data_IF_159142124048
#
_entry.id   IF_159142124048
#
_cell.length_a   1.000
_cell.length_b   1.000
_cell.length_c   1.000
_cell.angle_alpha   90.00
_cell.angle_beta   90.00
_cell.angle_gamma   90.00
#
_symmetry.space_group_name_H-M   'P 1'
#
loop_
_entity.id
_entity.type
_entity.pdbx_description
1 polymer ?
#
# COMPACT_ATOMS: atom_id res chain seq x y z
N UNK A 1 26.78 -38.63 38.80
CA UNK A 1 26.09 -40.17 38.76
C UNK A 1 25.95 -40.24 37.17
N UNK A 2 24.99 -41.14 37.04
CA UNK A 2 25.10 -41.88 35.28
C UNK A 2 26.35 -42.09 34.45
N UNK A 3 26.20 -43.60 34.24
CA UNK A 3 27.32 -44.35 33.41
C UNK A 3 25.50 -44.94 32.48
N UNK A 4 26.33 -45.25 31.48
CA UNK A 4 25.66 -45.81 30.32
C UNK A 4 25.54 -45.58 28.49
N UNK A 5 26.40 -46.41 27.88
CA UNK A 5 26.28 -47.71 27.64
C UNK A 5 25.13 -47.91 26.58
N UNK A 6 25.15 -48.19 25.68
CA UNK A 6 26.00 -48.99 24.63
C UNK A 6 26.10 -49.06 23.15
N UNK A 7 27.40 -49.28 22.54
CA UNK A 7 27.24 -49.55 21.09
C UNK A 7 26.40 -51.11 20.67
N UNK A 8 25.48 -50.86 19.46
CA UNK A 8 24.97 -52.11 18.62
C UNK A 8 24.68 -51.46 17.03
N UNK A 9 25.65 -52.66 16.61
CA UNK A 9 26.26 -53.25 15.22
C UNK A 9 25.75 -54.13 14.63
N UNK A 10 24.73 -54.43 14.06
CA UNK A 10 24.17 -55.41 13.03
C UNK A 10 23.42 -55.30 12.03
N UNK A 11 24.11 -55.97 10.81
CA UNK A 11 23.64 -55.74 9.35
C UNK A 11 22.22 -56.81 8.40
N UNK A 12 21.74 -56.49 7.57
CA UNK A 12 21.45 -57.15 6.85
C UNK A 12 19.44 -57.18 6.61
N UNK A 13 18.49 -56.96 6.11
CA UNK A 13 18.59 -56.45 4.61
C UNK A 13 17.58 -56.63 3.57
N UNK A 14 16.96 -56.24 2.40
CA UNK A 14 16.31 -56.27 1.89
C UNK A 14 15.38 -55.52 1.57
N UNK A 15 15.81 -54.32 0.25
CA UNK A 15 14.49 -54.46 -0.89
C UNK A 15 12.96 -53.53 -0.44
N UNK A 16 13.10 -52.61 -1.38
CA UNK A 16 12.04 -52.04 -2.26
C UNK A 16 12.30 -50.93 -2.85
N UNK A 17 12.18 -50.71 -4.14
CA UNK A 17 12.82 -49.88 -5.50
C UNK A 17 11.80 -48.75 -5.04
N UNK A 18 12.11 -47.88 -5.61
CA UNK A 18 11.09 -46.55 -6.36
C UNK A 18 10.92 -45.48 -5.94
N UNK A 19 11.35 -44.45 -5.40
CA UNK A 19 10.70 -43.28 -5.30
C UNK A 19 11.38 -42.97 -6.46
N UNK A 20 10.05 -42.66 -7.26
CA UNK A 20 9.81 -41.87 -8.81
C UNK A 20 10.15 -40.22 -8.47
N UNK A 21 11.03 -39.60 -8.86
CA UNK A 21 11.51 -38.44 -9.70
C UNK A 21 10.43 -37.96 -10.63
N UNK A 22 9.27 -37.94 -10.46
CA UNK A 22 8.59 -37.69 -11.36
C UNK A 22 8.66 -35.89 -12.18
N UNK A 23 9.81 -35.45 -13.02
CA UNK A 23 10.18 -34.85 -13.53
C UNK A 23 9.24 -34.08 -14.17
N UNK A 24 8.79 -32.83 -13.30
CA UNK A 24 7.65 -31.91 -13.62
C UNK A 24 8.31 -31.54 -14.89
N UNK A 25 7.83 -31.43 -16.10
CA UNK A 25 7.70 -31.03 -17.27
C UNK A 25 6.68 -29.72 -17.08
N UNK A 26 7.30 -28.55 -17.06
CA UNK A 26 6.68 -27.39 -17.09
C UNK A 26 5.55 -27.73 -18.66
N UNK A 27 4.41 -27.70 -18.60
CA UNK A 27 3.56 -27.54 -19.42
C UNK A 27 3.84 -26.11 -20.11
N UNK A 28 4.05 -25.67 -21.24
CA UNK A 28 4.08 -24.19 -21.24
C UNK A 28 2.23 -23.68 -21.79
N UNK A 29 1.68 -25.15 -21.95
CA UNK A 29 0.19 -24.54 -22.42
C UNK A 29 -0.36 -24.21 -21.39
N UNK A 30 0.00 -24.78 -20.49
CA UNK A 30 -0.97 -24.43 -18.88
C UNK A 30 -0.11 -23.43 -18.08
N UNK A 31 0.60 -22.65 -18.23
CA UNK A 31 0.86 -21.34 -17.93
C UNK A 31 0.11 -20.31 -18.73
N UNK A 32 -0.46 -20.12 -20.01
CA UNK A 32 -1.15 -19.44 -20.50
C UNK A 32 -2.25 -19.53 -20.28
N UNK A 33 -2.64 -20.48 -20.30
CA UNK A 33 -4.02 -20.94 -19.49
C UNK A 33 -4.70 -20.22 -18.28
N UNK A 34 -3.51 -19.90 -17.16
CA UNK A 34 -3.91 -19.47 -15.91
C UNK A 34 -3.35 -17.78 -15.91
N UNK A 35 -2.30 -17.13 -17.13
CA UNK A 35 -2.03 -16.39 -17.36
C UNK A 35 -3.31 -15.34 -17.84
N UNK A 36 -3.97 -16.04 -18.64
CA UNK A 36 -5.67 -15.34 -19.42
C UNK A 36 -6.97 -15.19 -18.21
N UNK A 37 -6.73 -16.32 -17.40
CA UNK A 37 -7.90 -16.08 -16.53
C UNK A 37 -6.98 -14.73 -15.33
N UNK A 38 -6.24 -15.46 -14.92
CA UNK A 38 -5.50 -14.23 -13.62
C UNK A 38 -5.79 -12.67 -14.44
N UNK A 39 -5.60 -12.35 -15.96
CA UNK A 39 -6.12 -11.36 -15.99
C UNK A 39 -7.31 -11.11 -16.32
N UNK A 40 -8.37 -12.09 -16.73
CA UNK A 40 -9.52 -11.50 -16.82
C UNK A 40 -10.15 -11.75 -15.51
N UNK A 41 -9.74 -12.24 -13.98
CA UNK A 41 -9.73 -11.78 -12.59
C UNK A 41 -9.49 -10.54 -12.19
N UNK A 42 -8.48 -9.68 -12.40
CA UNK A 42 -7.50 -8.55 -12.29
C UNK A 42 -8.42 -7.36 -13.33
N UNK A 43 -8.75 -7.65 -14.15
CA UNK A 43 -9.64 -6.57 -15.23
C UNK A 43 -11.25 -6.51 -14.42
N UNK A 44 -12.15 -7.53 -14.29
CA UNK A 44 -13.50 -7.81 -13.46
C UNK A 44 -13.33 -7.26 -11.69
N UNK A 45 -12.03 -7.72 -11.34
CA UNK A 45 -12.35 -7.08 -10.05
C UNK A 45 -11.74 -5.19 -10.15
N UNK A 46 -11.03 -4.56 -11.38
CA UNK A 46 -10.99 -3.13 -11.32
C UNK A 46 -12.23 -2.67 -12.05
N UNK A 47 -13.06 -3.36 -12.52
CA UNK A 47 -14.46 -2.84 -12.77
C UNK A 47 -15.31 -3.21 -11.75
N UNK A 48 -15.46 -3.46 -10.84
CA UNK A 48 -16.23 -3.72 -9.28
C UNK A 48 -15.57 -2.62 -8.71
N UNK A 49 -14.14 -2.27 -8.97
CA UNK A 49 -13.62 -1.33 -7.77
C UNK A 49 -14.18 0.29 -8.78
N UNK A 50 -14.28 0.69 -9.43
CA UNK A 50 -13.69 1.63 -10.41
C UNK A 50 -15.73 1.65 -10.91
N UNK A 51 -15.75 1.02 -10.64
CA UNK A 51 -17.69 0.76 -11.16
C UNK A 51 -18.25 1.65 -12.85
N UNK A 52 -16.39 1.62 -13.49
CA UNK A 52 -17.18 1.98 -14.44
C UNK A 52 -15.69 1.43 -15.53
N UNK A 53 -16.14 0.82 -16.81
CA UNK A 53 -15.20 0.29 -17.99
C UNK A 53 -14.72 1.90 -18.40
N UNK A 54 -13.10 2.60 -18.06
CA UNK A 54 -13.07 3.48 -18.60
C UNK A 54 -11.64 3.09 -19.28
N UNK A 55 -11.03 4.00 -20.68
CA UNK A 55 -10.27 3.29 -21.13
C UNK A 55 -9.65 4.75 -21.34
N UNK A 56 -7.94 4.49 -21.01
CA UNK A 56 -7.93 6.15 -21.11
C UNK A 56 -5.70 6.11 -21.59
N UNK A 57 -5.30 7.23 -21.25
CA UNK A 57 -3.71 7.12 -21.74
C UNK A 57 -3.35 7.31 -20.25
N UNK A 58 -2.11 6.27 -20.04
CA UNK A 58 -1.65 6.27 -18.38
C UNK A 58 -0.75 7.35 -18.41
N UNK A 59 -1.14 8.77 -18.36
CA UNK A 59 -0.14 9.98 -17.93
C UNK A 59 1.28 9.59 -17.14
N UNK A 60 0.85 8.96 -16.00
CA UNK A 60 2.32 8.73 -15.10
C UNK A 60 1.23 8.19 -13.23
N UNK A 61 2.41 7.40 -12.63
CA UNK A 61 2.30 6.36 -11.40
C UNK A 61 2.88 7.16 -10.40
N UNK A 62 2.13 7.71 -9.35
CA UNK A 62 3.11 8.04 -7.93
C UNK A 62 3.55 6.69 -7.36
N UNK A 63 4.11 8.01 -6.48
CA UNK A 63 5.20 6.64 -5.27
C UNK A 63 4.49 5.88 -4.32
N UNK A 64 3.17 6.05 -4.56
CA UNK A 64 2.17 4.81 -3.94
C UNK A 64 1.80 3.80 -4.76
N UNK A 65 1.86 3.94 -6.21
CA UNK A 65 1.65 3.08 -7.30
C UNK A 65 -0.18 3.17 -7.58
N UNK A 66 -0.46 4.71 -7.07
CA UNK A 66 -1.76 5.16 -7.92
C UNK A 66 -1.42 5.81 -9.15
N UNK A 67 -2.06 5.30 -10.02
CA UNK A 67 -1.67 5.40 -11.68
C UNK A 67 -3.01 6.27 -12.26
N UNK A 68 -2.23 7.01 -12.91
CA UNK A 68 -3.33 8.59 -13.95
C UNK A 68 -3.78 8.26 -15.17
N UNK A 69 -4.59 8.63 -15.30
CA UNK A 69 -5.21 8.76 -16.53
C UNK A 69 -5.71 9.85 -17.00
N UNK A 70 -5.65 10.03 -18.19
CA UNK A 70 -6.59 11.10 -19.30
C UNK A 70 -6.78 10.51 -20.30
N UNK A 71 -8.05 11.02 -20.78
CA UNK A 71 -8.75 10.75 -22.32
C UNK A 71 -9.70 12.01 -22.69
N UNK A 72 -9.17 12.88 -23.30
CA UNK A 72 -9.62 14.21 -23.69
C UNK A 72 -10.95 13.96 -24.87
N UNK A 73 -11.16 13.00 -25.01
CA UNK A 73 -12.38 12.64 -25.69
C UNK A 73 -13.98 12.28 -24.96
N UNK A 74 -13.69 12.14 -23.92
CA UNK A 74 -14.76 12.53 -22.41
C UNK A 74 -14.67 13.71 -22.15
N UNK A 75 -16.16 14.21 -21.72
CA UNK A 75 -16.34 15.23 -21.16
C UNK A 75 -15.61 15.91 -20.46
N UNK A 76 -15.70 17.65 -20.33
CA UNK A 76 -14.79 18.04 -18.54
C UNK A 76 -15.22 17.67 -17.55
N UNK A 77 -14.28 17.56 -16.74
CA UNK A 77 -14.79 16.68 -15.53
C UNK A 77 -14.55 15.31 -15.31
N UNK A 78 -15.09 14.31 -16.48
CA UNK A 78 -14.52 13.11 -16.59
C UNK A 78 -13.34 12.55 -17.56
N UNK A 79 -12.67 13.51 -17.92
CA UNK A 79 -11.23 13.01 -18.71
C UNK A 79 -10.48 13.14 -18.18
N UNK A 80 -10.11 13.07 -16.71
CA UNK A 80 -9.06 12.71 -15.83
C UNK A 80 -9.67 11.98 -14.28
N UNK A 81 -9.08 10.67 -14.34
CA UNK A 81 -9.02 9.90 -13.38
C UNK A 81 -8.11 9.12 -12.42
N UNK A 82 -8.21 8.72 -11.17
CA UNK A 82 -7.37 7.63 -10.71
C UNK A 82 -7.45 6.25 -10.11
N UNK A 83 -6.69 5.62 -10.43
CA UNK A 83 -6.72 4.39 -10.11
C UNK A 83 -6.26 4.14 -9.29
N UNK A 84 -6.77 3.48 -7.98
CA UNK A 84 -6.17 4.03 -6.66
C UNK A 84 -4.90 2.88 -6.53
N UNK A 85 -4.19 2.83 -5.59
CA UNK A 85 -3.63 1.54 -5.41
C UNK A 85 -3.97 0.51 -4.11
N UNK A 86 -3.89 -0.67 -4.22
CA UNK A 86 -4.49 -1.57 -3.12
C UNK A 86 -3.94 -1.60 -2.12
N UNK A 87 -2.66 -0.80 -1.80
CA UNK A 87 -1.83 -0.73 -0.37
C UNK A 87 -1.04 0.72 -0.37
N UNK A 88 -1.51 1.37 0.72
CA UNK A 88 -1.11 2.70 0.97
C UNK A 88 -1.08 2.60 2.54
N UNK A 89 0.69 3.22 2.35
CA UNK A 89 1.24 3.09 3.70
C UNK A 89 0.48 2.14 5.35
N UNK A 90 0.63 1.11 4.28
CA UNK A 90 0.20 -0.23 5.10
C UNK A 90 -1.06 -0.66 5.22
N UNK A 91 -1.70 0.39 4.94
CA UNK A 91 -3.41 -0.02 5.00
C UNK A 91 -3.61 -0.97 3.60
N UNK A 92 -4.36 -1.96 3.75
CA UNK A 92 -5.50 -2.74 2.67
C UNK A 92 -6.51 -1.12 2.28
N UNK A 93 -5.95 -0.47 0.56
CA UNK A 93 -6.93 0.31 0.15
C UNK A 93 -7.51 -0.59 -1.46
N UNK A 94 -7.24 -1.78 -0.97
CA UNK A 94 -8.35 -2.85 -2.72
C UNK A 94 -9.65 -2.28 -2.27
N UNK A 95 -10.47 -2.76 -0.92
CA UNK A 95 -12.08 -2.07 -1.65
C UNK A 95 -11.83 -0.37 -0.51
N UNK A 96 -11.13 -0.19 0.36
CA UNK A 96 -11.31 1.21 1.45
C UNK A 96 -10.66 2.22 0.60
N UNK A 97 -11.10 2.58 -0.76
CA UNK A 97 -10.13 3.66 -1.39
C UNK A 97 -11.04 5.17 -1.14
N UNK A 98 -9.65 5.93 -0.85
CA UNK A 98 -9.83 7.24 -0.09
C UNK A 98 -9.27 8.50 -1.38
N UNK A 99 -10.51 9.79 -1.49
CA UNK A 99 -9.78 10.94 -2.26
C UNK A 99 -8.55 11.41 -1.92
N UNK A 100 -8.56 11.11 -0.22
CA UNK A 100 -7.38 11.75 0.33
C UNK A 100 -5.99 11.12 -0.11
N UNK A 101 -6.03 9.72 -0.57
CA UNK A 101 -4.74 9.32 -1.07
C UNK A 101 -3.82 9.85 -2.09
N UNK A 102 -4.55 10.69 -2.65
CA UNK A 102 -3.35 11.33 -4.00
C UNK A 102 -2.75 12.11 -3.41
N UNK A 103 -1.55 12.27 -3.71
CA UNK A 103 -0.50 13.48 -2.86
C UNK A 103 -0.67 14.70 -3.89
N UNK A 104 -0.07 15.35 -3.07
CA UNK A 104 -0.27 17.07 -3.19
C UNK A 104 0.13 17.67 -5.02
N UNK A 105 1.14 16.55 -5.68
CA UNK A 105 1.47 17.23 -7.02
C UNK A 105 0.53 16.34 -7.85
N UNK A 106 -0.17 15.68 -7.82
CA UNK A 106 -0.95 14.92 -8.55
C UNK A 106 -2.48 15.53 -8.30
N UNK A 107 -2.97 15.98 -7.16
CA UNK A 107 -3.57 16.85 -6.65
C UNK A 107 -4.09 18.03 -7.66
N UNK A 108 -3.17 18.86 -7.73
CA UNK A 108 -3.71 19.62 -8.82
C UNK A 108 -3.66 19.46 -10.42
N UNK A 109 -3.47 18.44 -10.74
CA UNK A 109 -3.62 17.96 -12.38
C UNK A 109 -4.97 17.25 -11.97
N UNK A 110 -5.38 16.37 -11.30
CA UNK A 110 -6.59 15.09 -11.06
C UNK A 110 -7.37 16.66 -10.97
N UNK A 111 -7.66 17.80 -9.97
CA UNK A 111 -8.67 18.86 -10.15
C UNK A 111 -8.33 19.68 -10.98
N UNK A 112 -7.80 19.69 -12.26
CA UNK A 112 -7.59 20.62 -13.17
C UNK A 112 -7.34 21.53 -12.85
N UNK A 113 -6.45 22.06 -11.70
CA UNK A 113 -5.84 23.30 -11.54
C UNK A 113 -4.85 23.82 -12.32
N UNK A 114 -4.13 22.92 -13.18
CA UNK A 114 -2.83 22.87 -14.10
C UNK A 114 -3.10 21.64 -15.06
N UNK A 115 -2.74 21.96 -16.58
CA UNK A 115 -3.04 21.33 -17.37
C UNK A 115 -1.75 20.13 -17.18
N UNK A 116 -0.53 20.56 -16.86
CA UNK A 116 0.57 20.19 -16.46
C UNK A 116 0.61 18.58 -15.73
N UNK A 117 0.98 17.45 -15.86
CA UNK A 117 1.06 16.93 -14.90
C UNK A 117 2.53 17.08 -14.11
N UNK A 118 2.86 16.50 -12.62
CA UNK A 118 3.94 16.69 -11.90
C UNK A 118 5.02 15.84 -12.56
N UNK A 119 4.89 14.39 -13.57
CA UNK A 119 6.23 14.09 -14.85
C UNK A 119 6.42 14.74 -15.40
N UNK A 120 5.59 15.94 -16.20
CA UNK A 120 6.27 16.84 -16.96
C UNK A 120 6.87 18.31 -16.30
N UNK A 121 6.21 18.65 -14.89
CA UNK A 121 6.44 19.75 -14.17
C UNK A 121 6.54 19.82 -12.82
N UNK A 122 7.95 19.37 -12.13
CA UNK A 122 7.90 18.61 -10.81
C UNK A 122 7.89 19.51 -10.05
N UNK A 123 7.50 19.27 -9.12
CA UNK A 123 6.68 20.42 -7.65
C UNK A 123 8.70 21.06 -7.60
N UNK A 124 8.56 22.22 -6.82
CA UNK A 124 9.67 22.70 -6.45
C UNK A 124 9.75 22.04 -4.92
N UNK A 125 11.30 21.04 -4.73
CA UNK A 125 11.39 20.47 -3.50
C UNK A 125 11.58 21.74 -2.61
N UNK A 126 11.37 21.43 -1.33
CA UNK A 126 11.89 22.09 -0.35
C UNK A 126 12.10 21.36 0.66
N UNK A 127 12.58 21.09 1.84
CA UNK A 127 13.24 20.52 2.69
C UNK A 127 12.07 20.54 4.29
N UNK A 128 11.37 21.14 4.29
CA UNK A 128 9.99 21.24 5.19
C UNK A 128 8.53 20.48 4.42
N UNK A 129 8.72 20.12 3.05
CA UNK A 129 7.72 19.21 2.33
C UNK A 129 7.97 17.72 3.27
N UNK A 130 6.85 17.41 2.99
CA UNK A 130 6.51 15.69 3.30
C UNK A 130 7.09 14.87 2.32
N UNK A 131 8.03 14.11 2.21
CA UNK A 131 8.41 13.14 1.80
C UNK A 131 7.44 11.79 1.61
N UNK A 132 6.61 11.40 2.83
CA UNK A 132 5.48 10.71 2.82
C UNK A 132 4.23 11.56 3.15
N UNK A 133 3.41 11.45 1.70
CA UNK A 133 1.78 11.91 2.46
C UNK A 133 1.12 11.21 2.67
N UNK A 134 0.47 11.52 3.84
CA UNK A 134 -0.66 10.79 4.60
C UNK A 134 -1.97 11.45 4.39
N UNK A 135 -2.71 10.35 3.91
CA UNK A 135 -4.10 10.09 4.04
C UNK A 135 -4.99 10.43 5.17
N UNK A 136 -5.79 11.15 4.95
CA UNK A 136 -7.13 11.02 6.07
C UNK A 136 -6.83 10.13 7.10
N UNK A 137 -6.40 10.43 8.30
CA UNK A 137 -6.35 9.85 9.65
C UNK A 137 -7.52 10.00 10.63
N UNK A 138 -8.57 10.59 10.27
CA UNK A 138 -9.96 11.00 10.66
C UNK A 138 -10.72 9.19 11.61
N UNK A 139 -10.87 9.48 13.20
CA UNK A 139 -11.12 8.38 13.07
C UNK A 139 -10.53 6.46 13.27
N UNK A 140 -9.10 7.26 13.32
CA UNK A 140 -8.02 6.44 13.43
C UNK A 140 -7.29 6.78 14.76
N UNK A 141 -6.66 5.78 15.61
CA UNK A 141 -6.04 6.28 16.65
C UNK A 141 -4.85 7.35 16.52
N UNK A 142 -4.49 7.80 15.20
CA UNK A 142 -3.26 8.63 14.50
C UNK A 142 -4.42 10.37 14.04
N UNK A 143 -5.74 10.43 14.36
CA UNK A 143 -6.23 11.48 13.97
C UNK A 143 -5.40 12.44 14.95
N UNK A 144 -6.33 14.04 14.39
CA UNK A 144 -5.56 15.29 15.18
C UNK A 144 -6.67 14.85 16.51
N UNK A 145 -5.98 15.76 17.71
CA UNK A 145 -7.15 15.48 18.61
C UNK A 145 -6.53 17.20 19.27
N UNK A 146 -7.30 18.57 19.30
CA UNK A 146 -6.97 19.70 19.46
C UNK A 146 -6.44 19.91 20.71
N UNK A 147 -5.04 20.91 21.51
CA UNK A 147 -4.40 20.90 22.91
C UNK A 147 -4.43 22.12 23.14
N UNK A 148 -4.43 22.79 23.74
CA UNK A 148 -3.71 24.05 24.23
C UNK A 148 -2.41 24.22 24.23
N UNK A 149 -1.75 24.96 22.99
CA UNK A 149 -0.10 25.34 22.47
C UNK A 149 0.45 26.04 23.44
N UNK A 150 -0.68 26.34 24.59
CA UNK A 150 0.18 27.53 25.34
C UNK A 150 0.50 26.86 26.87
N UNK A 151 1.68 27.44 27.36
CA UNK A 151 2.16 26.79 28.47
C UNK A 151 1.42 27.80 29.64
N UNK A 152 1.02 26.70 30.99
CA UNK A 152 0.63 27.63 31.97
C UNK A 152 1.03 29.05 32.28
N UNK A 153 0.57 30.24 32.41
CA UNK A 153 0.65 31.16 32.45
C UNK A 153 0.91 31.57 34.03
N UNK A 154 0.31 31.06 34.93
CA UNK A 154 0.63 31.23 36.27
C UNK A 154 1.24 30.32 36.75
N UNK A 155 2.34 30.24 37.62
CA UNK A 155 3.17 29.10 38.54
C UNK A 155 2.34 28.91 39.92
N UNK A 156 2.07 27.88 40.62
CA UNK A 156 1.93 27.88 41.82
C UNK A 156 2.28 27.48 42.61
N UNK A 157 2.46 28.50 44.01
CA UNK A 157 3.52 27.72 45.06
C UNK A 157 3.27 26.41 45.57
N UNK A 158 4.15 25.55 45.63
CA UNK A 158 3.99 24.52 46.05
C UNK A 158 4.28 24.39 47.23
N UNK A 159 3.68 24.14 48.49
CA UNK A 159 3.87 24.60 49.92
C UNK A 159 4.89 23.23 50.31
N UNK A 160 6.20 23.76 51.40
CA UNK A 160 6.83 22.74 51.64
C UNK A 160 6.16 21.70 52.78
N UNK A 161 6.55 20.41 52.62
CA UNK A 161 5.91 19.22 53.29
C UNK A 161 6.46 19.06 54.45
N UNK A 162 7.11 19.35 55.18
CA UNK A 162 7.84 19.61 56.61
C UNK A 162 6.75 20.08 57.76
N UNK A 163 6.39 19.29 58.78
CA UNK A 163 5.54 19.15 59.65
C UNK A 163 5.95 20.10 60.33
N UNK A 164 4.90 21.03 60.72
CA UNK A 164 5.20 22.33 61.66
C UNK A 164 5.83 21.66 63.30
N UNK A 165 6.85 22.44 63.60
CA UNK A 165 7.44 21.90 64.90
C UNK A 165 6.49 22.83 65.95
#
# INVERSE_FOLDING_TARGET
MSFGGSKCLLVFGVGAQGTNARTRHNNPYKEGRKEGRENSDETSLLFLRVNELKTGTLVGVDKYGNKYYEDKRNFFGRHRWVIYTSEMNGKNTFWEVDGSMVPPEWHRWLHSMTDDPPTTHPPVARKFIWENHKFNLSGTPGQYVPYSTTRKKIQEWVPPTTASK
#
